data_IF_358185873798
#
_entry.id   IF_358185873798
#
_cell.length_a   1.000
_cell.length_b   1.000
_cell.length_c   1.000
_cell.angle_alpha   90.00
_cell.angle_beta   90.00
_cell.angle_gamma   90.00
#
_symmetry.space_group_name_H-M   'P 1'
#
loop_
_entity.id
_entity.type
_entity.pdbx_description
1 polymer ?
#
# COMPACT_ATOMS: atom_id res chain seq x y z
N UNK A 1 -28.48 20.90 -3.96
CA UNK A 1 -29.09 19.90 -4.70
C UNK A 1 -28.71 19.20 -6.06
N UNK A 2 -29.34 19.97 -7.00
CA UNK A 2 -28.97 19.04 -8.20
C UNK A 2 -27.55 19.52 -8.80
N UNK A 3 -27.40 21.08 -8.27
CA UNK A 3 -26.07 21.03 -8.95
C UNK A 3 -25.20 20.69 -8.52
N UNK A 4 -24.90 19.84 -7.11
CA UNK A 4 -23.56 19.25 -6.14
C UNK A 4 -23.69 17.61 -7.02
N UNK A 5 -25.24 17.06 -7.70
CA UNK A 5 -24.77 16.18 -8.20
C UNK A 5 -24.58 16.32 -9.44
N UNK A 6 -24.18 17.01 -10.06
CA UNK A 6 -23.74 17.13 -11.32
C UNK A 6 -22.72 17.47 -11.29
N UNK A 7 -21.87 17.98 -10.51
CA UNK A 7 -20.35 17.94 -9.74
C UNK A 7 -19.88 16.49 -9.57
N UNK A 8 -20.61 15.73 -8.75
CA UNK A 8 -19.99 14.61 -8.41
C UNK A 8 -19.95 13.42 -9.76
N UNK A 9 -21.13 13.55 -10.53
CA UNK A 9 -21.04 12.90 -11.57
C UNK A 9 -19.91 13.46 -12.46
N UNK A 10 -19.89 14.33 -12.72
CA UNK A 10 -18.72 14.70 -13.44
C UNK A 10 -16.97 14.57 -12.95
N UNK A 11 -17.08 14.79 -11.63
CA UNK A 11 -15.49 14.35 -10.78
C UNK A 11 -15.26 12.68 -11.28
N UNK A 12 -16.67 11.77 -10.73
CA UNK A 12 -16.53 10.51 -10.68
C UNK A 12 -16.06 10.11 -12.57
N UNK A 13 -16.93 10.63 -13.07
CA UNK A 13 -16.54 10.69 -14.89
C UNK A 13 -15.10 10.79 -15.47
N UNK A 14 -14.88 12.09 -15.16
CA UNK A 14 -13.07 12.55 -15.44
C UNK A 14 -12.34 11.19 -13.90
N UNK A 15 -12.60 11.04 -12.98
CA UNK A 15 -12.03 9.50 -12.72
C UNK A 15 -11.76 8.53 -13.41
N UNK A 16 -12.99 8.01 -13.59
CA UNK A 16 -13.51 6.32 -14.86
C UNK A 16 -12.44 6.91 -16.24
N UNK A 17 -13.06 8.20 -16.58
CA UNK A 17 -11.98 8.01 -17.85
C UNK A 17 -10.34 8.15 -17.85
N UNK A 18 -9.74 8.88 -16.58
CA UNK A 18 -8.21 8.66 -16.03
C UNK A 18 -7.95 7.04 -16.00
N UNK A 19 -8.80 6.61 -15.06
CA UNK A 19 -8.53 4.91 -15.34
C UNK A 19 -8.33 4.15 -16.58
N UNK A 20 -9.58 4.57 -17.12
CA UNK A 20 -9.58 3.87 -18.79
C UNK A 20 -8.89 4.60 -19.65
N UNK A 21 -7.62 5.33 -19.32
CA UNK A 21 -6.41 6.07 -19.87
C UNK A 21 -5.32 5.31 -19.40
N UNK A 22 -5.42 5.10 -17.96
CA UNK A 22 -4.34 3.99 -17.65
C UNK A 22 -4.26 2.57 -18.69
N UNK A 23 -5.04 1.98 -18.70
CA UNK A 23 -5.04 0.93 -19.79
C UNK A 23 -4.54 1.03 -21.40
N UNK A 24 -4.70 2.11 -22.15
CA UNK A 24 -3.79 2.00 -23.29
C UNK A 24 -2.65 2.27 -23.09
N UNK A 25 -2.46 3.09 -22.23
CA UNK A 25 -0.84 3.22 -21.84
C UNK A 25 -0.34 2.24 -21.05
N UNK A 26 -0.90 1.40 -20.08
CA UNK A 26 -0.31 0.05 -19.76
C UNK A 26 0.06 -0.61 -21.08
N UNK A 27 -1.18 -1.16 -21.87
CA UNK A 27 -0.79 -1.79 -23.36
C UNK A 27 0.65 -0.81 -24.17
N UNK A 28 0.71 0.62 -24.09
CA UNK A 28 1.51 0.72 -25.50
C UNK A 28 3.01 0.52 -24.88
N UNK A 29 2.98 0.98 -23.20
CA UNK A 29 4.43 1.35 -22.14
C UNK A 29 4.88 -0.88 -22.17
N UNK A 30 3.76 -1.28 -22.04
CA UNK A 30 4.32 -2.98 -22.35
C UNK A 30 4.88 -3.13 -23.42
N UNK A 31 6.43 -2.95 -23.71
CA UNK A 31 7.14 -3.81 -23.41
C UNK A 31 8.38 -3.46 -23.32
N UNK A 32 9.66 -3.71 -23.09
CA UNK A 32 11.10 -3.43 -23.05
C UNK A 32 11.99 -2.59 -21.82
N UNK A 33 11.14 -3.33 -21.00
CA UNK A 33 12.07 -2.61 -19.66
C UNK A 33 12.95 -4.04 -19.16
N UNK A 34 12.42 -5.19 -19.38
CA UNK A 34 12.92 -6.66 -18.46
C UNK A 34 13.11 -7.97 -18.59
N UNK A 35 12.64 -8.02 -20.10
CA UNK A 35 12.09 -9.83 -20.38
C UNK A 35 13.19 -10.01 -22.21
N UNK A 36 14.61 -10.46 -21.47
CA UNK A 36 15.23 -11.39 -22.26
C UNK A 36 14.10 -12.56 -21.94
N UNK A 37 13.72 -13.08 -23.43
CA UNK A 37 13.69 -14.55 -24.06
C UNK A 37 12.55 -15.56 -23.45
N UNK A 38 11.02 -15.29 -23.08
CA UNK A 38 10.89 -16.93 -22.56
C UNK A 38 9.26 -16.47 -23.40
N UNK A 39 8.22 -15.51 -22.89
CA UNK A 39 7.14 -15.59 -23.56
C UNK A 39 6.39 -14.66 -23.76
N UNK A 40 6.60 -14.07 -25.04
CA UNK A 40 5.81 -12.86 -25.61
C UNK A 40 4.25 -13.29 -26.13
N UNK A 41 3.43 -13.23 -24.72
CA UNK A 41 2.20 -13.04 -24.85
C UNK A 41 1.69 -11.71 -25.44
N UNK A 42 1.79 -11.97 -27.28
CA UNK A 42 1.60 -10.67 -27.75
C UNK A 42 0.24 -9.27 -27.19
N UNK A 43 0.70 -7.94 -27.24
CA UNK A 43 -0.32 -6.86 -26.65
C UNK A 43 -1.26 -7.66 -27.31
N UNK A 44 -1.73 -7.99 -28.39
CA UNK A 44 -3.29 -8.50 -28.51
C UNK A 44 -3.76 -9.39 -27.46
N UNK A 45 -2.91 -10.64 -27.76
CA UNK A 45 -3.49 -11.63 -26.54
C UNK A 45 -3.55 -11.00 -24.83
N UNK A 46 -2.65 -9.89 -24.97
CA UNK A 46 -3.25 -9.41 -23.05
C UNK A 46 -4.20 -8.47 -23.07
N UNK A 47 -4.06 -7.47 -24.68
CA UNK A 47 -6.16 -6.96 -24.60
C UNK A 47 -6.70 -7.80 -24.43
N UNK A 48 -7.18 -8.77 -25.49
CA UNK A 48 -7.72 -9.88 -25.42
C UNK A 48 -8.62 -10.51 -24.14
N UNK A 49 -7.25 -10.87 -23.47
CA UNK A 49 -7.61 -11.79 -22.09
C UNK A 49 -8.31 -10.53 -20.94
N UNK A 50 -7.69 -9.26 -21.14
CA UNK A 50 -8.44 -8.49 -20.42
C UNK A 50 -9.98 -8.31 -20.34
N UNK A 51 -10.36 -8.24 -21.71
CA UNK A 51 -11.20 -7.88 -22.20
C UNK A 51 -12.32 -9.51 -22.32
N UNK A 52 -11.48 -10.01 -22.13
CA UNK A 52 -12.23 -12.00 -21.83
C UNK A 52 -12.64 -11.50 -20.15
N UNK A 53 -11.52 -11.34 -19.22
CA UNK A 53 -11.70 -11.28 -17.95
C UNK A 53 -13.34 -10.09 -17.49
N UNK A 54 -12.90 -9.28 -17.97
CA UNK A 54 -13.65 -8.18 -17.67
C UNK A 54 -15.09 -8.42 -17.97
N UNK A 55 -15.39 -9.02 -19.56
CA UNK A 55 -16.68 -9.37 -19.68
C UNK A 55 -16.92 -10.94 -18.70
N UNK A 56 -16.25 -11.59 -18.29
CA UNK A 56 -16.74 -12.97 -17.63
C UNK A 56 -17.24 -12.25 -15.89
N UNK A 57 -16.11 -11.16 -15.51
CA UNK A 57 -16.92 -10.76 -14.17
C UNK A 57 -18.09 -9.81 -14.15
N UNK A 58 -18.25 -9.17 -15.72
CA UNK A 58 -19.27 -8.46 -15.80
C UNK A 58 -20.49 -9.43 -15.49
N UNK A 59 -20.61 -10.12 -16.67
CA UNK A 59 -21.65 -11.67 -16.62
C UNK A 59 -21.60 -11.81 -14.95
N UNK A 60 -20.74 -12.04 -14.23
CA UNK A 60 -20.51 -12.86 -13.25
C UNK A 60 -21.47 -12.33 -12.63
N UNK A 61 -21.53 -10.61 -12.06
CA UNK A 61 -21.88 -9.86 -11.47
C UNK A 61 -24.01 -10.00 -11.74
N UNK A 62 -23.82 -9.59 -13.56
CA UNK A 62 -25.56 -9.80 -13.67
C UNK A 62 -25.89 -10.96 -13.64
N UNK A 63 -25.40 -12.36 -13.37
CA UNK A 63 -25.40 -13.62 -12.56
C UNK A 63 -25.77 -13.42 -11.48
N UNK A 64 -25.07 -12.92 -10.86
CA UNK A 64 -25.19 -13.21 -9.09
C UNK A 64 -26.64 -11.68 -8.50
N UNK A 65 -26.59 -11.05 -9.79
CA UNK A 65 -28.20 -10.39 -9.01
C UNK A 65 -29.07 -10.64 -9.54
N UNK A 66 -29.17 -11.60 -10.47
CA UNK A 66 -30.34 -12.80 -10.90
C UNK A 66 -30.56 -14.00 -9.37
N UNK A 67 -29.40 -14.40 -8.48
CA UNK A 67 -29.72 -14.70 -7.70
C UNK A 67 -30.26 -14.64 -6.33
N UNK A 68 -31.29 -15.48 -5.64
CA UNK A 68 -31.70 -14.87 -4.42
C UNK A 68 -30.35 -14.57 -2.98
N UNK A 69 -30.62 -13.91 -2.51
CA UNK A 69 -29.59 -12.83 -1.80
C UNK A 69 -28.89 -13.78 -0.57
N UNK A 70 -30.28 -14.85 -0.41
CA UNK A 70 -29.45 -16.50 0.39
C UNK A 70 -28.12 -17.18 -0.31
N UNK A 71 -28.24 -17.14 -1.68
CA UNK A 71 -27.77 -18.42 -2.65
C UNK A 71 -25.71 -17.10 -3.15
N UNK A 72 -26.41 -15.72 -2.86
CA UNK A 72 -24.97 -14.83 -2.81
C UNK A 72 -24.07 -15.02 -2.29
N UNK A 73 -25.61 -14.63 -0.45
CA UNK A 73 -24.03 -14.87 0.49
C UNK A 73 -23.40 -16.17 0.90
N UNK A 74 -23.86 -17.39 0.51
CA UNK A 74 -23.65 -18.81 0.51
C UNK A 74 -22.09 -18.30 -0.53
N UNK A 75 -21.98 -18.34 -1.57
CA UNK A 75 -20.86 -18.19 -2.23
C UNK A 75 -19.53 -17.48 -2.28
N UNK A 76 -20.57 -15.41 -1.35
CA UNK A 76 -19.38 -14.86 -0.29
C UNK A 76 -18.59 -15.32 0.70
N UNK A 77 -19.40 -16.36 0.93
CA UNK A 77 -18.82 -17.18 2.44
C UNK A 77 -17.63 -17.98 1.95
N UNK A 78 -18.49 -18.87 0.82
CA UNK A 78 -17.49 -19.99 0.17
C UNK A 78 -16.33 -19.46 -0.10
N UNK A 79 -16.18 -18.02 -0.55
CA UNK A 79 -15.02 -17.99 -1.32
C UNK A 79 -14.15 -16.81 -0.14
N UNK A 80 -14.47 -16.53 1.06
CA UNK A 80 -14.26 -16.11 2.51
C UNK A 80 -13.22 -17.73 3.07
N UNK A 81 -14.21 -18.70 3.21
CA UNK A 81 -13.45 -19.72 3.23
C UNK A 81 -12.43 -20.19 2.80
N UNK A 82 -12.23 -20.41 1.48
CA UNK A 82 -11.71 -20.82 0.73
C UNK A 82 -10.55 -20.25 0.47
N UNK A 83 -10.36 -18.15 0.28
CA UNK A 83 -9.23 -17.55 0.55
C UNK A 83 -8.76 -17.95 1.99
N UNK A 84 -9.52 -17.66 3.19
CA UNK A 84 -8.80 -18.10 4.34
C UNK A 84 -8.11 -19.57 4.71
N UNK A 85 -8.87 -20.22 4.06
CA UNK A 85 -7.65 -21.55 3.71
C UNK A 85 -5.99 -21.44 3.03
N UNK A 86 -6.52 -20.71 1.85
CA UNK A 86 -5.19 -20.45 0.76
C UNK A 86 -4.16 -19.89 1.96
N UNK A 87 -4.97 -18.56 2.50
CA UNK A 87 -3.57 -17.96 3.60
C UNK A 87 -3.34 -18.63 4.37
N UNK A 88 -3.78 -19.53 5.31
CA UNK A 88 -3.06 -20.25 6.26
C UNK A 88 -2.07 -21.44 6.04
N UNK A 89 -2.48 -22.01 4.42
CA UNK A 89 -1.73 -22.98 3.83
C UNK A 89 -0.49 -22.09 3.83
N UNK A 90 -0.58 -20.80 3.03
CA UNK A 90 0.95 -20.10 2.48
C UNK A 90 1.10 -19.14 3.67
N UNK A 91 0.74 -19.65 4.93
CA UNK A 91 1.58 -18.33 5.85
C UNK A 91 2.40 -19.78 6.95
N UNK A 92 1.77 -21.23 6.55
CA UNK A 92 3.03 -21.78 7.04
C UNK A 92 4.03 -22.47 5.91
N UNK A 93 3.80 -22.49 4.62
CA UNK A 93 4.51 -23.14 3.73
C UNK A 93 5.65 -22.22 3.51
N UNK A 94 4.70 -20.65 3.39
CA UNK A 94 5.95 -20.04 2.85
C UNK A 94 6.61 -18.66 3.48
N UNK A 95 7.51 -19.16 3.86
CA UNK A 95 8.33 -18.12 5.06
C UNK A 95 9.02 -17.33 4.09
N UNK A 96 8.88 -16.10 3.96
CA UNK A 96 9.78 -15.09 2.95
C UNK A 96 11.10 -14.80 3.76
N UNK A 97 11.86 -14.45 3.05
CA UNK A 97 12.87 -13.60 3.66
C UNK A 97 13.11 -12.22 3.11
N UNK A 98 13.26 -11.36 4.18
CA UNK A 98 12.68 -10.20 3.85
C UNK A 98 13.94 -9.67 2.84
N UNK A 99 14.39 -9.57 2.08
CA UNK A 99 15.71 -8.54 1.66
C UNK A 99 15.41 -6.91 1.22
N UNK A 100 16.63 -6.44 1.43
CA UNK A 100 16.79 -5.20 1.51
C UNK A 100 16.19 -4.65 2.76
N UNK A 101 15.39 -3.47 2.56
CA UNK A 101 15.15 -2.87 3.98
C UNK A 101 14.18 -3.83 5.17
N UNK A 102 13.81 -4.54 4.53
CA UNK A 102 13.13 -5.87 5.05
C UNK A 102 14.12 -6.65 6.28
N UNK A 103 15.63 -6.92 5.77
CA UNK A 103 16.70 -7.51 6.45
C UNK A 103 17.11 -6.91 7.28
N UNK A 104 16.90 -5.32 7.62
CA UNK A 104 17.92 -4.36 8.24
C UNK A 104 16.60 -4.32 9.39
N UNK A 105 15.09 -4.43 9.30
CA UNK A 105 14.06 -4.27 10.18
C UNK A 105 14.51 -5.76 11.08
N UNK A 106 14.30 -7.00 10.29
CA UNK A 106 14.56 -8.21 11.04
C UNK A 106 15.95 -8.24 11.72
N UNK A 107 17.12 -8.07 11.26
CA UNK A 107 18.66 -7.73 11.94
C UNK A 107 18.25 -7.14 13.50
N UNK A 108 17.80 -5.82 13.29
CA UNK A 108 17.38 -5.06 14.04
C UNK A 108 16.54 -5.45 15.07
N UNK A 109 15.38 -6.19 14.70
CA UNK A 109 14.13 -7.34 15.86
C UNK A 109 14.52 -7.95 16.62
N UNK A 110 16.09 -8.54 15.79
CA UNK A 110 16.42 -9.57 16.64
C UNK A 110 17.22 -9.01 17.62
N UNK A 111 18.35 -8.21 17.62
CA UNK A 111 18.95 -7.41 18.26
C UNK A 111 18.14 -6.91 19.39
N UNK A 112 17.32 -6.11 19.45
CA UNK A 112 16.11 -5.72 20.24
C UNK A 112 15.37 -7.03 21.39
N UNK A 113 15.77 -7.80 20.58
CA UNK A 113 14.78 -9.09 21.02
C UNK A 113 15.80 -9.50 22.42
N UNK A 114 17.16 -9.25 22.08
CA UNK A 114 18.32 -10.10 22.93
C UNK A 114 18.66 -8.63 23.63
N UNK A 115 17.86 -7.46 23.98
CA UNK A 115 18.18 -6.50 24.38
C UNK A 115 18.66 -5.38 24.16
N UNK A 116 19.57 -5.42 22.99
CA UNK A 116 19.64 -4.34 22.31
C UNK A 116 18.91 -3.16 22.15
N UNK A 117 19.44 -1.55 22.55
CA UNK A 117 19.01 -0.62 22.43
C UNK A 117 19.70 0.32 21.62
N UNK A 118 20.64 -0.46 20.69
CA UNK A 118 21.34 0.18 19.70
C UNK A 118 21.13 0.07 18.12
N UNK A 119 20.60 1.57 16.89
CA UNK A 119 20.19 0.95 15.87
C UNK A 119 21.25 0.81 15.08
N UNK A 120 21.02 0.04 14.24
CA UNK A 120 22.22 -0.25 12.96
C UNK A 120 21.95 1.07 12.57
N UNK A 121 23.22 1.73 11.36
CA UNK A 121 23.35 2.79 10.88
C UNK A 121 22.43 3.15 9.82
N UNK A 122 21.77 2.44 9.18
CA UNK A 122 20.32 2.12 8.47
C UNK A 122 19.55 2.79 8.55
N UNK A 123 19.16 2.82 9.73
CA UNK A 123 18.03 3.73 10.45
C UNK A 123 18.51 4.99 9.96
N UNK A 124 19.70 5.52 10.80
CA UNK A 124 20.06 6.92 10.73
C UNK A 124 20.28 7.89 9.51
N UNK A 125 20.87 6.45 8.16
CA UNK A 125 21.39 7.56 7.50
C UNK A 125 20.52 7.26 6.20
N UNK A 126 19.59 6.40 6.05
CA UNK A 126 18.98 6.14 4.94
C UNK A 126 17.23 6.30 4.90
N UNK A 127 16.65 5.41 6.03
CA UNK A 127 15.83 4.89 6.35
C UNK A 127 14.61 5.36 7.64
N UNK A 128 14.72 5.92 8.14
CA UNK A 128 13.84 6.81 9.53
C UNK A 128 12.96 6.20 8.81
N UNK A 129 11.80 6.23 8.35
CA UNK A 129 10.62 5.89 8.17
C UNK A 129 10.56 4.56 8.23
N UNK A 130 11.70 3.71 8.39
CA UNK A 130 11.40 2.08 8.58
C UNK A 130 11.32 1.85 10.15
N UNK A 131 11.77 2.90 11.48
CA UNK A 131 11.50 2.68 12.55
C UNK A 131 10.44 2.37 13.06
N UNK A 132 9.30 2.96 12.37
CA UNK A 132 8.36 2.50 13.15
C UNK A 132 7.61 1.11 13.04
N UNK A 133 7.62 0.71 11.60
CA UNK A 133 7.76 -0.93 11.63
C UNK A 133 8.45 -1.61 12.05
N UNK A 134 10.02 -1.17 12.45
CA UNK A 134 11.05 -2.91 12.96
C UNK A 134 10.15 -2.79 14.47
N UNK A 135 9.61 -1.08 14.95
CA UNK A 135 9.13 -1.82 16.69
C UNK A 135 7.82 -2.13 16.84
N UNK A 136 6.84 -2.46 15.41
CA UNK A 136 6.16 -3.14 15.32
C UNK A 136 6.22 -4.76 15.27
N UNK A 137 6.99 -5.34 14.42
CA UNK A 137 8.01 -6.36 13.94
C UNK A 137 8.21 -6.61 15.50
N UNK A 138 8.89 -6.11 16.55
CA UNK A 138 9.38 -6.01 17.95
C UNK A 138 8.64 -6.82 18.65
N UNK A 139 7.19 -5.69 18.59
CA UNK A 139 6.35 -5.95 19.56
C UNK A 139 5.54 -7.17 18.84
N UNK A 140 5.40 -7.52 17.90
CA UNK A 140 4.27 -8.69 17.48
C UNK A 140 5.48 -10.15 17.93
N UNK A 141 7.18 -10.10 17.50
CA UNK A 141 7.63 -11.25 17.81
C UNK A 141 7.33 -11.52 19.54
N UNK A 142 7.90 -10.94 20.02
CA UNK A 142 8.12 -10.42 21.65
C UNK A 142 7.03 -11.01 22.12
N UNK A 143 5.40 -10.71 21.41
CA UNK A 143 4.39 -11.82 21.68
C UNK A 143 3.99 -12.82 21.43
N UNK A 144 4.55 -13.30 19.82
CA UNK A 144 4.44 -14.49 19.70
C UNK A 144 5.47 -15.72 20.11
N UNK A 145 6.65 -14.96 20.59
CA UNK A 145 7.79 -15.57 21.73
C UNK A 145 7.23 -16.06 22.91
N UNK A 146 6.14 -15.22 23.59
CA UNK A 146 5.46 -15.31 24.53
C UNK A 146 4.23 -16.17 24.93
N UNK A 147 3.35 -16.31 23.70
CA UNK A 147 2.88 -17.50 23.36
C UNK A 147 3.21 -18.99 23.04
N UNK A 148 4.49 -19.20 22.40
CA UNK A 148 4.87 -19.82 22.11
C UNK A 148 4.80 -20.57 20.74
N UNK A 149 4.00 -19.24 19.84
CA UNK A 149 4.59 -19.34 18.56
C UNK A 149 5.66 -19.01 17.70
N UNK A 150 5.76 -19.89 16.28
CA UNK A 150 6.82 -19.56 15.50
C UNK A 150 6.44 -17.89 14.92
N UNK A 151 7.20 -16.78 15.20
CA UNK A 151 7.21 -15.94 15.11
C UNK A 151 6.89 -15.45 13.53
N UNK A 152 7.58 -16.30 12.85
CA UNK A 152 7.42 -16.02 11.15
C UNK A 152 6.29 -16.19 10.59
N UNK A 153 5.53 -17.25 11.42
CA UNK A 153 4.22 -17.74 10.59
C UNK A 153 3.11 -16.83 11.23
N UNK A 154 3.69 -16.31 12.66
CA UNK A 154 2.85 -15.55 13.36
C UNK A 154 2.24 -13.97 12.49
N UNK A 155 3.46 -13.27 12.03
CA UNK A 155 3.57 -12.50 11.34
C UNK A 155 2.71 -12.34 9.90
N UNK A 156 3.02 -14.00 9.14
CA UNK A 156 2.48 -13.43 8.23
C UNK A 156 0.66 -13.74 8.18
N UNK A 157 0.33 -14.60 8.91
CA UNK A 157 -1.13 -14.93 10.01
C UNK A 157 -1.19 -13.44 10.55
N UNK A 158 -0.79 -12.74 11.19
CA UNK A 158 -0.75 -11.41 11.28
C UNK A 158 -1.60 -10.53 10.33
N UNK A 159 -0.59 -10.54 9.16
CA UNK A 159 -0.84 -9.55 8.02
C UNK A 159 -2.09 -10.36 7.24
N UNK A 160 -2.45 -11.81 6.87
CA UNK A 160 -3.70 -12.17 6.22
C UNK A 160 -4.96 -12.08 7.14
N UNK A 161 -5.02 -11.98 8.30
CA UNK A 161 -6.43 -11.08 9.77
C UNK A 161 -6.13 -9.83 9.13
N UNK A 162 -4.85 -8.94 8.86
CA UNK A 162 -5.13 -7.18 8.69
C UNK A 162 -6.05 -7.64 7.41
N UNK A 163 -5.28 -8.33 5.98
CA UNK A 163 -6.26 -8.05 5.16
C UNK A 163 -7.06 -8.30 4.78
N UNK A 164 -7.60 -9.73 4.98
CA UNK A 164 -9.38 -10.17 5.87
C UNK A 164 -10.14 -8.75 6.40
N UNK A 165 -9.47 -8.11 7.41
CA UNK A 165 -10.41 -6.84 7.82
C UNK A 165 -10.48 -5.95 6.77
N UNK A 166 -9.27 -5.69 6.22
CA UNK A 166 -9.47 -4.87 5.27
C UNK A 166 -10.68 -4.76 3.55
N UNK A 167 -10.49 -6.05 3.87
CA UNK A 167 -11.46 -6.63 2.47
C UNK A 167 -13.07 -6.90 3.15
N UNK A 168 -13.30 -7.28 4.52
CA UNK A 168 -14.59 -7.49 4.63
C UNK A 168 -15.19 -6.26 5.29
N UNK A 169 -14.72 -4.68 5.66
CA UNK A 169 -14.76 -3.61 5.66
C UNK A 169 -15.23 -3.13 4.10
N UNK A 170 -14.18 -3.14 3.09
CA UNK A 170 -14.41 -2.96 1.93
C UNK A 170 -15.97 -3.65 1.01
N UNK A 171 -16.08 -5.01 1.35
CA UNK A 171 -16.73 -6.25 1.16
C UNK A 171 -18.36 -5.36 1.32
N UNK A 172 -18.42 -4.67 3.01
CA UNK A 172 -19.07 -4.21 3.93
C UNK A 172 -19.92 -2.97 3.10
N UNK A 173 -18.82 -1.99 2.99
CA UNK A 173 -18.88 -0.57 2.11
C UNK A 173 -19.56 -0.88 0.35
N UNK A 174 -19.12 -1.53 -0.02
CA UNK A 174 -19.44 -2.07 -1.38
C UNK A 174 -20.87 -2.74 -1.48
N UNK A 175 -21.12 -3.45 -0.46
CA UNK A 175 -22.73 -4.23 -0.48
C UNK A 175 -23.73 -2.95 -0.13
N UNK A 176 -23.16 -1.69 0.73
CA UNK A 176 -24.22 -1.27 1.01
C UNK A 176 -24.70 0.05 0.26
N UNK A 177 -23.27 0.43 -0.61
CA UNK A 177 -23.62 1.25 -1.66
C UNK A 177 -23.93 0.86 -3.40
N UNK A 178 -23.29 -0.34 -3.58
CA UNK A 178 -23.64 -1.08 -4.97
C UNK A 178 -24.67 -2.38 -5.04
N UNK A 179 -25.10 -2.86 -3.84
CA UNK A 179 -25.40 -4.08 -3.77
C UNK A 179 -24.70 -5.51 -3.52
N UNK A 180 -25.17 -6.60 -2.85
CA UNK A 180 -24.72 -7.70 -2.86
C UNK A 180 -24.04 -8.34 -3.43
N UNK A 181 -24.03 -8.31 -4.87
CA UNK A 181 -23.16 -8.85 -6.02
C UNK A 181 -22.51 -8.34 -6.48
N UNK A 182 -22.36 -6.73 -6.77
CA UNK A 182 -21.29 -6.27 -6.92
C UNK A 182 -20.11 -6.57 -5.53
N UNK A 183 -20.26 -6.38 -4.79
CA UNK A 183 -19.46 -6.90 -3.43
C UNK A 183 -18.86 -8.09 -3.33
N UNK A 184 -19.94 -9.26 -3.37
CA UNK A 184 -19.46 -10.66 -3.82
C UNK A 184 -18.25 -10.81 -4.68
N UNK A 185 -18.62 -9.99 -6.14
CA UNK A 185 -17.60 -10.11 -7.18
C UNK A 185 -16.48 -9.17 -6.64
N UNK A 186 -16.40 -8.04 -6.30
CA UNK A 186 -15.11 -7.67 -5.45
C UNK A 186 -14.14 -8.36 -4.50
N UNK A 187 -15.07 -9.53 -3.63
CA UNK A 187 -14.41 -10.55 -2.64
C UNK A 187 -13.94 -11.01 -3.58
N UNK A 188 -14.19 -11.49 -4.73
CA UNK A 188 -13.60 -12.87 -5.50
C UNK A 188 -11.97 -12.38 -5.96
N UNK A 189 -12.40 -11.40 -6.94
CA UNK A 189 -11.29 -10.27 -7.02
C UNK A 189 -10.19 -10.41 -5.98
N UNK A 190 -10.35 -9.84 -5.04
CA UNK A 190 -9.34 -9.97 -4.16
C UNK A 190 -8.87 -10.97 -4.15
N UNK A 191 -9.77 -12.20 -3.64
CA UNK A 191 -8.95 -13.18 -3.58
C UNK A 191 -8.65 -14.08 -4.46
N UNK A 192 -8.60 -13.65 -5.36
CA UNK A 192 -7.75 -14.59 -6.72
C UNK A 192 -6.21 -13.39 -7.38
N UNK A 193 -6.14 -12.29 -6.79
CA UNK A 193 -5.59 -11.31 -6.82
C UNK A 193 -4.41 -11.36 -6.38
N UNK A 194 -3.52 -12.40 -6.80
CA UNK A 194 -2.37 -13.21 -6.28
C UNK A 194 -1.27 -11.68 -5.30
N UNK A 195 -1.07 -10.62 -5.64
CA UNK A 195 -0.49 -9.80 -5.07
C UNK A 195 -0.48 -9.28 -3.73
N UNK A 196 -2.22 -9.28 -3.28
CA UNK A 196 -2.30 -9.40 -2.14
C UNK A 196 -1.60 -10.04 -1.32
N UNK A 197 -2.06 -11.94 -1.30
CA UNK A 197 -0.95 -12.64 -0.70
C UNK A 197 0.22 -12.20 -0.40
N UNK A 198 1.31 -12.14 -1.61
CA UNK A 198 2.14 -11.27 -1.73
C UNK A 198 2.73 -10.51 -0.32
N UNK A 199 1.71 -9.33 -0.55
CA UNK A 199 1.97 -7.93 0.51
C UNK A 199 1.85 -8.86 2.03
N UNK A 200 1.28 -9.96 2.25
CA UNK A 200 0.92 -10.46 3.59
C UNK A 200 2.42 -11.22 4.20
N UNK A 201 2.55 -12.09 3.21
CA UNK A 201 4.07 -13.08 3.35
C UNK A 201 4.85 -11.96 3.57
N UNK A 202 4.99 -11.41 3.00
CA UNK A 202 6.46 -10.15 3.33
C UNK A 202 5.83 -9.01 3.98
N UNK A 203 6.41 -9.20 6.16
CA UNK A 203 6.15 -8.21 6.59
C UNK A 203 6.77 -6.92 6.66
N UNK A 204 6.07 -6.12 6.01
CA UNK A 204 6.57 -4.91 5.56
C UNK A 204 5.33 -3.48 5.72
N UNK A 205 5.69 -2.46 5.52
CA UNK A 205 4.94 -0.75 5.73
C UNK A 205 3.63 -0.72 4.58
N UNK A 206 3.34 -1.37 3.42
CA UNK A 206 2.88 -1.54 2.62
C UNK A 206 1.62 -2.56 3.32
N UNK A 207 1.68 -4.09 3.46
CA UNK A 207 0.87 -5.05 4.31
C UNK A 207 -0.20 -4.38 5.27
N UNK A 208 0.35 -3.25 6.25
CA UNK A 208 0.03 -2.71 7.26
C UNK A 208 -0.71 -1.63 6.66
N UNK A 209 -0.58 -0.48 5.79
CA UNK A 209 -0.95 0.61 5.32
C UNK A 209 -2.30 0.07 4.75
N UNK A 210 -2.45 -0.48 4.05
CA UNK A 210 -3.83 -1.04 3.14
C UNK A 210 -4.93 -0.51 4.04
N UNK A 211 -4.90 -1.20 5.50
CA UNK A 211 -5.67 -1.23 5.73
C UNK A 211 -6.76 0.44 6.13
N UNK A 212 -5.66 1.13 5.76
CA UNK A 212 -5.96 2.92 6.28
C UNK A 212 -6.73 3.39 5.51
N UNK A 213 -7.15 3.43 4.59
CA UNK A 213 -7.80 4.24 3.20
C UNK A 213 -9.41 3.35 3.34
N UNK A 214 -9.70 2.01 3.64
CA UNK A 214 -10.78 1.31 3.73
C UNK A 214 -11.05 1.62 5.15
N UNK A 215 -10.65 1.68 6.06
CA UNK A 215 -11.09 2.06 7.50
C UNK A 215 -11.41 3.53 7.62
N UNK A 216 -10.84 4.69 6.81
CA UNK A 216 -10.99 6.05 6.96
C UNK A 216 -12.27 5.74 6.39
N UNK A 217 -12.91 5.75 5.58
CA UNK A 217 -13.89 5.40 4.38
C UNK A 217 -14.94 4.95 4.90
N UNK A 218 -14.91 3.87 6.17
CA UNK A 218 -15.74 3.01 6.52
C UNK A 218 -15.99 3.92 8.21
N UNK A 219 -15.14 4.73 8.84
CA UNK A 219 -14.79 5.42 10.13
C UNK A 219 -16.11 6.63 9.83
N UNK A 220 -15.97 7.18 8.03
CA UNK A 220 -16.13 8.55 7.57
C UNK A 220 -17.91 7.87 7.43
N UNK A 221 -18.02 6.79 6.68
CA UNK A 221 -19.62 6.44 6.47
C UNK A 221 -20.42 6.59 7.84
N UNK A 222 -20.26 5.80 8.86
CA UNK A 222 -20.34 5.57 10.56
C UNK A 222 -20.84 6.66 11.05
N UNK A 223 -19.87 7.58 10.38
CA UNK A 223 -19.92 9.37 11.41
C UNK A 223 -20.80 10.06 10.52
N UNK A 224 -21.28 9.75 9.52
CA UNK A 224 -22.52 10.50 8.96
C UNK A 224 -23.41 9.75 8.81
N UNK A 225 -23.47 8.71 9.36
CA UNK A 225 -24.91 7.81 9.39
C UNK A 225 -25.36 8.34 11.47
N UNK A 226 -24.24 8.19 11.88
CA UNK A 226 -24.63 8.72 13.90
C UNK A 226 -25.46 9.58 13.74
N UNK A 227 -26.47 9.60 14.39
CA UNK A 227 -27.46 10.50 15.00
C UNK A 227 -26.43 11.34 16.58
N UNK A 228 -25.86 10.11 17.58
CA UNK A 228 -25.31 10.46 18.78
C UNK A 228 -24.12 11.53 18.52
N UNK A 229 -24.41 12.63 19.40
CA UNK A 229 -23.19 13.33 19.08
C UNK A 229 -22.05 12.59 19.56
N UNK A 230 -21.96 12.11 21.50
CA UNK A 230 -20.98 11.26 21.95
C UNK A 230 -20.55 10.28 21.14
N UNK A 231 -21.33 9.31 19.99
CA UNK A 231 -20.38 8.64 19.32
C UNK A 231 -20.15 9.18 17.93
N UNK A 232 -20.53 10.70 17.69
CA UNK A 232 -19.49 11.32 16.61
C UNK A 232 -18.29 11.44 17.24
N UNK A 233 -17.93 12.14 18.33
CA UNK A 233 -16.72 12.27 18.61
C UNK A 233 -16.07 11.17 18.97
N UNK A 234 -16.73 9.99 19.52
CA UNK A 234 -15.95 8.91 19.58
C UNK A 234 -15.22 8.57 18.01
N UNK A 235 -16.15 8.27 16.94
CA UNK A 235 -15.57 7.87 16.25
C UNK A 235 -14.20 9.10 15.20
N UNK A 236 -14.20 10.48 15.29
CA UNK A 236 -13.29 10.93 15.03
C UNK A 236 -12.35 11.42 16.06
N UNK A 237 -12.28 10.71 17.16
CA UNK A 237 -10.98 10.47 18.28
C UNK A 237 -10.41 8.77 17.25
N UNK A 238 -11.37 7.77 17.19
CA UNK A 238 -10.81 6.59 16.76
C UNK A 238 -9.95 7.02 15.36
N UNK A 239 -10.86 7.72 14.34
CA UNK A 239 -10.39 8.50 13.13
C UNK A 239 -9.42 8.63 13.26
N UNK A 240 -9.01 9.90 14.24
CA UNK A 240 -7.80 10.78 14.53
C UNK A 240 -6.28 9.54 15.18
N UNK A 241 -6.65 8.67 15.74
CA UNK A 241 -5.69 7.84 15.85
C UNK A 241 -5.19 6.68 14.95
N UNK A 242 -6.24 6.09 13.92
CA UNK A 242 -6.21 5.40 13.15
C UNK A 242 -5.33 6.43 11.74
N UNK A 243 -5.44 7.15 11.48
CA UNK A 243 -4.62 8.12 10.39
C UNK A 243 -3.72 8.45 11.42
N UNK A 244 -2.72 8.94 12.22
CA UNK A 244 -1.64 8.94 13.23
C UNK A 244 -1.04 7.56 12.58
N UNK A 245 -1.32 6.37 13.56
CA UNK A 245 -1.11 5.10 12.98
C UNK A 245 -1.16 4.83 11.44
N UNK A 246 -1.63 4.99 10.69
CA UNK A 246 -1.44 5.25 9.53
C UNK A 246 -0.14 5.91 9.04
N UNK A 247 -0.02 7.29 9.15
CA UNK A 247 1.41 8.11 8.72
C UNK A 247 2.35 7.70 9.72
N UNK A 248 2.51 7.12 10.88
CA UNK A 248 3.40 6.81 11.74
C UNK A 248 4.36 5.57 11.25
N UNK A 249 3.24 4.68 10.63
CA UNK A 249 3.62 3.11 9.57
C UNK A 249 4.08 3.86 8.64
N UNK A 250 3.65 4.38 7.85
CA UNK A 250 3.84 5.46 6.49
C UNK A 250 3.45 6.42 6.44
N UNK A 251 4.46 7.35 6.14
CA UNK A 251 4.15 8.98 6.09
C UNK A 251 3.43 9.33 4.88
N UNK A 252 3.18 8.20 3.71
CA UNK A 252 2.67 8.84 2.70
C UNK A 252 0.60 9.23 2.66
N UNK A 253 0.39 7.71 3.96
CA UNK A 253 -1.28 7.98 4.14
C UNK A 253 -1.34 9.04 5.11
N UNK A 254 -0.11 10.49 4.88
CA UNK A 254 -0.69 11.75 5.16
C UNK A 254 -1.67 12.31 4.77
N UNK A 255 -1.85 11.45 3.02
CA UNK A 255 -2.88 11.95 2.36
C UNK A 255 -3.85 12.00 2.63
N UNK A 256 -4.68 10.90 3.64
CA UNK A 256 -5.36 10.17 3.78
C UNK A 256 -6.54 11.72 5.02
N UNK A 257 -5.56 12.12 5.29
CA UNK A 257 -5.90 13.58 6.41
C UNK A 257 -6.43 14.55 5.68
N UNK A 258 -6.03 14.90 4.35
CA UNK A 258 -5.85 15.84 3.74
C UNK A 258 -7.22 15.37 2.84
N UNK A 259 -7.55 14.14 2.20
CA UNK A 259 -8.40 13.99 2.01
C UNK A 259 -9.65 13.34 2.43
N UNK A 260 -10.27 13.56 3.99
CA UNK A 260 -11.26 13.94 4.80
C UNK A 260 -11.59 15.07 5.40
N UNK A 261 -10.49 16.35 5.17
CA UNK A 261 -10.55 17.17 5.62
C UNK A 261 -11.42 17.81 4.55
N UNK A 262 -11.03 17.60 2.70
CA UNK A 262 -11.96 18.25 1.96
C UNK A 262 -13.21 17.42 1.61
N UNK A 263 -13.49 15.84 1.68
CA UNK A 263 -14.41 15.40 2.17
C UNK A 263 -16.01 16.40 3.02
N UNK A 264 -14.78 16.08 4.34
CA UNK A 264 -15.56 16.30 5.35
C UNK A 264 -16.30 18.38 5.34
N UNK A 265 -15.36 18.88 4.85
CA UNK A 265 -15.59 20.38 4.51
C UNK A 265 -16.75 20.69 2.83
N UNK A 266 -16.06 20.04 2.47
CA UNK A 266 -17.37 20.00 1.27
C UNK A 266 -18.52 19.25 1.07
N UNK A 267 -19.19 18.42 2.10
CA UNK A 267 -20.35 17.55 2.53
C UNK A 267 -20.75 18.16 3.34
N UNK A 268 -19.76 18.17 4.60
CA UNK A 268 -20.45 19.65 6.09
C UNK A 268 -21.62 18.62 6.20
N UNK A 269 -22.18 17.14 5.98
CA UNK A 269 -23.11 16.58 6.91
C UNK A 269 -23.87 16.95 8.06
N UNK A 270 -23.51 17.69 8.62
CA UNK A 270 -24.04 18.44 10.02
C UNK A 270 -23.89 19.69 10.37
N UNK A 271 -23.70 20.42 8.94
CA UNK A 271 -23.11 22.16 8.70
C UNK A 271 -21.76 22.08 9.11
N UNK A 272 -20.89 23.36 8.58
CA UNK A 272 -19.36 23.64 8.41
C UNK A 272 -18.70 23.81 9.72
N UNK A 273 -19.55 24.43 11.00
CA UNK A 273 -19.02 24.60 12.79
C UNK A 273 -18.67 22.93 12.81
N UNK A 274 -20.34 21.93 12.37
CA UNK A 274 -19.44 20.74 13.13
C UNK A 274 -18.37 19.74 12.23
N UNK A 275 -18.43 20.16 11.15
CA UNK A 275 -17.35 19.81 10.19
C UNK A 275 -15.63 20.32 10.53
N UNK A 276 -15.93 21.65 11.06
CA UNK A 276 -14.50 21.97 11.41
C UNK A 276 -14.14 21.59 12.98
N UNK A 277 -15.25 21.13 14.00
CA UNK A 277 -14.79 21.47 15.45
C UNK A 277 -14.54 19.59 15.04
N UNK A 278 -14.85 18.86 13.91
CA UNK A 278 -14.54 17.10 14.08
C UNK A 278 -13.45 17.02 13.57
N UNK A 279 -13.04 17.66 12.23
CA UNK A 279 -11.77 18.48 12.15
C UNK A 279 -10.74 18.81 12.98
N UNK A 280 -11.07 19.70 13.79
CA UNK A 280 -10.02 19.53 14.99
C UNK A 280 -9.87 18.50 16.00
N UNK A 281 -10.71 18.07 16.58
CA UNK A 281 -10.51 16.94 17.14
C UNK A 281 -9.36 15.93 16.63
N UNK A 282 -9.61 15.10 15.37
CA UNK A 282 -8.90 14.76 14.66
C UNK A 282 -7.61 14.85 14.37
N UNK A 283 -7.49 16.50 14.04
CA UNK A 283 -6.12 17.37 14.28
C UNK A 283 -5.56 17.01 15.70
N UNK A 284 -6.59 17.46 16.48
CA UNK A 284 -5.57 17.19 17.97
C UNK A 284 -5.15 15.87 18.78
N UNK A 285 -5.54 14.98 17.94
CA UNK A 285 -5.29 13.31 18.34
C UNK A 285 -4.44 13.26 17.33
N UNK A 286 -4.19 13.65 16.06
CA UNK A 286 -3.48 13.10 15.10
C UNK A 286 -1.89 14.32 15.74
N UNK A 287 -1.79 14.96 15.71
CA UNK A 287 -0.96 16.44 16.14
C UNK A 287 -0.33 15.56 17.70
N UNK A 288 -0.85 14.98 18.51
CA UNK A 288 -0.70 14.26 19.61
C UNK A 288 0.24 12.86 19.05
N UNK A 289 -0.23 12.50 18.75
CA UNK A 289 0.31 11.17 17.99
C UNK A 289 1.70 11.76 17.38
N UNK A 290 1.53 12.82 16.86
CA UNK A 290 3.22 13.09 15.99
C UNK A 290 4.12 13.77 17.21
N UNK A 291 3.76 13.68 18.60
CA UNK A 291 4.79 13.88 19.58
C UNK A 291 5.00 12.50 20.51
N UNK A 292 4.22 11.88 20.33
CA UNK A 292 4.04 10.23 21.01
C UNK A 292 5.13 9.43 20.13
N UNK A 293 5.18 9.09 18.78
CA UNK A 293 5.37 8.45 18.14
C UNK A 293 7.32 8.85 18.32
N UNK A 294 7.96 9.99 18.24
CA UNK A 294 9.04 10.14 18.32
C UNK A 294 9.61 9.44 19.87
N UNK A 295 8.92 9.67 20.81
CA UNK A 295 9.42 9.38 22.38
C UNK A 295 8.71 7.94 22.72
N UNK A 296 8.03 7.36 21.94
CA UNK A 296 8.03 5.81 21.64
C UNK A 296 9.65 5.36 21.32
N UNK A 297 9.98 5.82 20.04
CA UNK A 297 11.21 5.40 19.02
C UNK A 297 12.62 5.43 20.25
N UNK A 298 12.30 7.04 20.95
CA UNK A 298 13.32 7.18 22.18
C UNK A 298 13.41 6.40 22.91
N UNK A 299 12.31 5.44 23.40
CA UNK A 299 12.39 4.78 24.55
C UNK A 299 12.79 3.02 24.36
N UNK A 300 12.65 3.43 22.83
CA UNK A 300 13.79 1.84 22.39
C UNK A 300 14.82 2.42 22.00
N UNK A 301 15.72 3.70 22.13
CA UNK A 301 16.76 4.00 22.06
C UNK A 301 17.21 4.60 20.65
N UNK A 302 15.93 4.99 19.59
CA UNK A 302 16.22 5.59 18.39
C UNK A 302 16.75 6.92 18.88
N UNK A 303 17.52 7.58 18.46
CA UNK A 303 17.54 8.96 18.30
C UNK A 303 18.11 9.21 16.82
N UNK A 304 17.84 10.24 15.88
CA UNK A 304 18.04 10.58 14.75
C UNK A 304 19.06 11.99 15.05
N UNK A 305 20.11 11.54 14.73
CA UNK A 305 21.07 12.18 13.99
C UNK A 305 20.93 13.37 13.16
N UNK A 306 20.70 14.67 13.56
CA UNK A 306 20.36 15.66 12.46
C UNK A 306 21.35 15.83 11.12
N UNK A 307 22.71 14.99 11.41
CA UNK A 307 23.68 15.17 10.38
C UNK A 307 23.73 13.94 9.50
N UNK A 308 23.09 13.06 9.86
CA UNK A 308 23.02 11.58 9.05
C UNK A 308 21.07 11.45 8.40
N UNK A 309 20.35 12.39 9.19
CA UNK A 309 19.17 12.26 8.47
C UNK A 309 19.13 13.00 7.28
N UNK A 310 18.25 11.68 5.96
CA UNK A 310 17.95 12.45 5.10
C UNK A 310 16.84 12.90 4.89
N UNK A 311 16.53 14.16 4.46
CA UNK A 311 15.37 15.07 4.05
C UNK A 311 14.60 14.13 3.25
N UNK A 312 13.16 14.41 3.46
CA UNK A 312 12.29 14.02 2.92
C UNK A 312 12.24 14.15 1.18
N UNK A 313 12.66 15.32 0.35
CA UNK A 313 12.54 15.67 -0.03
C UNK A 313 13.50 15.10 -1.21
N UNK A 314 14.98 14.53 -0.68
CA UNK A 314 15.43 13.28 -1.24
C UNK A 314 14.83 12.31 -2.20
N UNK A 315 13.45 11.64 -2.08
CA UNK A 315 12.60 10.95 -2.48
C UNK A 315 12.17 11.55 -3.84
N UNK A 316 11.94 13.04 -3.81
CA UNK A 316 11.65 14.05 -4.71
C UNK A 316 12.77 14.09 -5.98
N UNK A 317 13.52 14.17 -5.36
CA UNK A 317 14.69 14.26 -6.53
C UNK A 317 14.46 12.96 -6.96
N UNK A 318 15.60 12.16 -6.55
CA UNK A 318 15.81 10.61 -6.92
C UNK A 318 14.00 10.60 -7.97
N UNK A 319 13.22 10.58 -7.55
CA UNK A 319 11.56 10.50 -8.59
C UNK A 319 11.62 10.97 -9.70
N UNK A 320 12.57 12.44 -9.69
CA UNK A 320 12.85 13.51 -10.85
C UNK A 320 14.38 13.01 -11.62
N UNK A 321 14.60 11.71 -11.05
CA UNK A 321 16.08 11.54 -12.09
C UNK A 321 15.50 10.58 -13.17
N UNK A 322 15.80 11.54 -14.01
CA UNK A 322 15.82 10.90 -15.99
C UNK A 322 16.50 9.83 -16.22
N UNK A 323 18.09 9.61 -15.90
CA UNK A 323 18.46 8.64 -16.16
C UNK A 323 18.19 7.60 -15.38
N UNK A 324 17.80 7.40 -14.18
CA UNK A 324 17.27 5.95 -13.66
C UNK A 324 15.22 6.03 -14.09
N UNK A 325 14.84 6.53 -14.61
CA UNK A 325 13.63 7.00 -15.00
C UNK A 325 12.96 6.97 -13.59
N UNK A 326 13.36 7.57 -12.59
CA UNK A 326 12.62 7.82 -11.55
C UNK A 326 12.96 6.77 -10.48
N UNK A 327 14.09 6.19 -10.36
CA UNK A 327 14.01 4.73 -9.88
C UNK A 327 15.09 5.07 -8.87
N UNK A 328 15.39 4.27 -8.02
CA UNK A 328 16.40 4.14 -6.59
C UNK A 328 18.23 4.65 -7.53
N UNK A 329 18.73 5.54 -6.98
CA UNK A 329 19.72 5.65 -7.34
C UNK A 329 20.93 5.96 -6.18
N UNK A 330 21.74 4.70 -6.03
CA UNK A 330 22.89 5.10 -5.43
C UNK A 330 24.14 6.34 -5.91
N UNK A 331 23.96 6.66 -6.62
CA UNK A 331 24.92 7.56 -6.64
C UNK A 331 24.02 9.31 -6.28
N UNK A 332 23.16 9.21 -6.58
CA UNK A 332 22.25 10.64 -6.06
C UNK A 332 21.95 10.39 -4.44
N UNK A 333 21.64 9.03 -3.55
CA UNK A 333 21.51 8.87 -2.65
C UNK A 333 23.01 9.08 -1.78
N UNK A 334 23.75 8.32 -2.30
CA UNK A 334 25.36 8.85 -1.89
C UNK A 334 25.47 10.27 -2.01
N UNK A 335 25.36 10.98 -2.83
CA UNK A 335 25.51 12.60 -3.22
C UNK A 335 25.39 13.05 -1.68
N UNK A 336 24.13 12.97 -1.21
CA UNK A 336 23.28 13.56 -0.60
C UNK A 336 23.87 13.16 0.98
N UNK A 337 24.14 11.65 1.13
CA UNK A 337 24.87 11.37 2.43
C UNK A 337 26.05 11.62 2.53
N UNK A 338 26.78 11.92 1.80
CA UNK A 338 28.17 12.73 2.07
C UNK A 338 28.47 13.95 2.20
N UNK A 339 26.97 14.98 2.62
CA UNK A 339 27.17 16.66 2.71
C UNK A 339 26.71 15.94 4.72
N UNK A 340 27.38 17.12 5.23
CA UNK A 340 27.79 16.73 6.88
C UNK A 340 26.80 17.21 7.44
N UNK A 341 25.66 18.28 7.03
CA UNK A 341 24.76 18.26 7.77
C UNK A 341 23.59 18.22 7.17
N UNK A 342 21.87 18.77 7.66
CA UNK A 342 21.27 18.71 6.96
C UNK A 342 20.16 19.79 6.11
N UNK A 343 20.79 21.26 6.61
CA UNK A 343 20.63 22.21 6.16
C UNK A 343 21.49 22.40 4.85
N UNK A 344 22.64 21.35 4.23
CA UNK A 344 23.53 21.39 3.38
C UNK A 344 23.07 20.10 2.13
N UNK A 345 22.39 18.94 3.26
CA UNK A 345 21.50 17.91 2.40
C UNK A 345 20.48 18.77 1.35
N UNK A 346 19.53 19.81 2.33
CA UNK A 346 18.44 20.43 1.59
C UNK A 346 18.92 21.32 0.70
N UNK A 347 19.94 22.02 0.59
CA UNK A 347 20.13 22.97 -0.48
C UNK A 347 20.71 21.98 -1.71
N UNK A 348 21.44 21.22 -0.94
CA UNK A 348 21.60 20.18 -2.33
C UNK A 348 20.72 19.71 -3.52
N UNK A 349 19.84 18.92 -2.45
CA UNK A 349 19.02 18.80 -2.79
C UNK A 349 17.82 19.42 -3.87
N UNK A 350 17.37 20.60 -2.98
CA UNK A 350 16.64 21.56 -4.04
C UNK A 350 17.49 22.47 -5.58
N UNK A 351 18.64 22.44 -4.94
CA UNK A 351 19.76 22.94 -6.85
C UNK A 351 19.49 21.69 -7.65
N UNK A 352 19.97 20.72 -7.21
CA UNK A 352 19.58 19.38 -8.05
C UNK A 352 18.60 19.15 -8.58
N UNK A 353 17.14 19.24 -8.15
CA UNK A 353 15.51 19.26 -8.26
C UNK A 353 15.36 20.14 -9.56
N UNK A 354 16.01 21.49 -9.31
CA UNK A 354 16.13 22.59 -9.98
C UNK A 354 16.52 22.61 -11.19
N UNK A 355 17.93 22.14 -11.34
CA UNK A 355 19.01 21.69 -12.33
C UNK A 355 17.79 20.46 -13.02
N UNK A 356 17.72 19.77 -12.79
CA UNK A 356 16.86 18.89 -13.31
C UNK A 356 15.65 19.17 -14.17
N UNK A 357 14.95 19.82 -13.69
CA UNK A 357 13.57 20.51 -14.13
C UNK A 357 13.54 21.07 -15.20
N UNK A 358 14.64 22.24 -15.10
CA UNK A 358 15.27 23.46 -15.93
C UNK A 358 15.63 22.35 -16.88
N UNK A 359 16.29 21.47 -17.14
CA UNK A 359 17.43 21.24 -18.53
C UNK A 359 16.18 19.90 -18.94
N UNK A 360 14.58 20.32 -18.57
CA UNK A 360 13.81 18.81 -19.44
C UNK A 360 12.76 19.88 -20.20
N UNK A 361 12.71 19.26 -21.09
CA UNK A 361 11.93 19.48 -22.57
C UNK A 361 10.15 19.29 -22.13
N UNK A 362 9.09 20.32 -22.28
CA UNK A 362 8.08 19.46 -21.97
C UNK A 362 7.78 17.93 -22.66
N UNK A 363 8.55 17.97 -23.34
CA UNK A 363 8.27 15.98 -23.99
C UNK A 363 8.99 15.15 -23.24
N UNK A 364 10.15 15.73 -22.93
CA UNK A 364 10.59 14.33 -21.57
C UNK A 364 10.37 14.67 -20.63
N UNK A 365 9.42 15.26 -20.10
CA UNK A 365 8.88 15.30 -18.72
C UNK A 365 7.53 14.16 -19.00
N UNK A 366 6.42 15.00 -20.02
CA UNK A 366 5.12 13.87 -20.22
C UNK A 366 6.16 12.38 -20.59
N UNK A 367 6.89 11.90 -21.13
CA UNK A 367 7.33 10.59 -20.88
C UNK A 367 7.92 10.39 -20.04
N UNK A 368 8.51 11.22 -19.30
CA UNK A 368 9.06 10.65 -17.87
C UNK A 368 7.92 10.01 -16.75
N UNK A 369 6.66 11.20 -16.78
CA UNK A 369 5.48 10.95 -15.85
C UNK A 369 5.07 9.79 -16.26
N UNK A 370 4.86 9.84 -17.90
CA UNK A 370 4.18 8.34 -18.64
C UNK A 370 4.59 7.20 -18.40
N UNK A 371 5.94 6.80 -18.22
CA UNK A 371 7.12 5.75 -17.68
C UNK A 371 6.64 5.15 -16.21
N UNK A 372 6.55 6.69 -15.28
CA UNK A 372 6.61 6.30 -13.76
C UNK A 372 5.05 5.88 -13.84
N UNK A 373 4.04 6.42 -14.59
CA UNK A 373 2.48 5.98 -14.90
C UNK A 373 2.76 3.91 -14.62
N UNK A 374 3.04 3.95 -16.01
CA UNK A 374 3.48 2.62 -16.37
C UNK A 374 4.28 1.64 -15.21
N UNK A 375 5.07 2.15 -15.41
CA UNK A 375 5.94 1.28 -13.79
C UNK A 375 4.94 0.59 -12.85
N UNK A 376 4.28 1.63 -12.39
CA UNK A 376 3.43 1.53 -11.14
C UNK A 376 1.77 0.78 -11.30
N UNK A 377 1.29 1.01 -12.60
CA UNK A 377 0.06 0.79 -13.05
C UNK A 377 -0.37 -0.55 -13.98
N UNK A 378 0.70 -0.48 -15.04
CA UNK A 378 1.08 -1.40 -16.26
C UNK A 378 1.32 -3.11 -15.72
N UNK A 379 2.67 -3.01 -14.82
CA UNK A 379 2.75 -4.38 -14.52
C UNK A 379 2.11 -5.22 -13.55
N UNK A 380 1.50 -4.68 -12.68
CA UNK A 380 0.06 -5.41 -12.03
C UNK A 380 0.83 -6.50 -11.23
N UNK A 381 2.06 -6.48 -10.82
CA UNK A 381 2.92 -7.37 -10.09
C UNK A 381 3.09 -6.60 -8.51
N UNK A 382 3.15 -5.34 -8.57
CA UNK A 382 3.23 -4.44 -7.58
C UNK A 382 4.86 -5.10 -6.68
N UNK A 383 5.69 -5.16 -7.65
CA UNK A 383 7.05 -5.79 -7.10
C UNK A 383 6.95 -6.72 -6.55
N UNK A 384 5.58 -8.13 -6.67
CA UNK A 384 5.63 -9.16 -5.18
C UNK A 384 6.38 -10.14 -5.80
N UNK A 385 7.07 -9.83 -7.34
CA UNK A 385 8.03 -11.19 -7.55
C UNK A 385 9.51 -11.06 -6.85
N UNK A 386 9.88 -9.53 -6.65
CA UNK A 386 11.13 -9.29 -6.18
C UNK A 386 10.73 -9.84 -5.00
N UNK A 387 9.66 -9.41 -4.62
CA UNK A 387 9.39 -10.18 -2.73
C UNK A 387 9.50 -11.50 -2.64
N UNK A 388 8.98 -11.86 -3.70
CA UNK A 388 8.42 -13.60 -3.12
C UNK A 388 10.03 -14.88 -3.81
N UNK A 389 10.73 -13.81 -4.71
CA UNK A 389 12.09 -14.56 -5.36
C UNK A 389 13.00 -14.55 -3.69
N UNK A 390 12.41 -14.28 -2.53
CA UNK A 390 13.31 -14.10 -1.02
C UNK A 390 12.72 -15.35 -0.57
N UNK A 391 11.79 -16.30 -0.55
CA UNK A 391 11.14 -16.90 0.36
C UNK A 391 12.42 -18.17 1.00
N UNK A 392 12.46 -18.41 1.67
CA UNK A 392 13.49 -20.02 2.03
C UNK A 392 13.10 -21.07 1.37
N UNK A 393 11.64 -21.48 1.43
CA UNK A 393 11.50 -22.44 0.72
C UNK A 393 10.13 -22.40 -0.20
N UNK A 394 9.73 -23.40 -1.29
CA UNK A 394 8.65 -23.05 -2.18
C UNK A 394 8.42 -24.62 -2.22
N UNK A 395 6.78 -25.32 -2.13
CA UNK A 395 6.44 -26.16 -2.83
C UNK A 395 6.22 -26.43 -4.36
N UNK A 396 6.35 -27.28 -5.16
CA UNK A 396 6.45 -26.94 -6.71
C UNK A 396 5.16 -26.55 -7.12
N UNK A 397 4.47 -27.00 -6.62
CA UNK A 397 2.94 -26.01 -7.56
C UNK A 397 3.31 -24.53 -7.59
N UNK A 398 3.86 -23.90 -6.50
CA UNK A 398 4.36 -22.38 -6.11
C UNK A 398 5.33 -21.76 -7.86
N UNK A 399 6.45 -23.04 -7.98
CA UNK A 399 7.13 -22.30 -8.80
C UNK A 399 6.30 -22.46 -10.34
N UNK A 400 5.20 -22.77 -10.47
CA UNK A 400 4.71 -23.14 -12.06
C UNK A 400 3.67 -21.73 -11.58
N UNK A 401 3.07 -21.41 -11.07
CA UNK A 401 2.33 -20.48 -10.53
C UNK A 401 2.77 -19.26 -10.54
N UNK A 402 4.03 -18.82 -9.34
CA UNK A 402 4.48 -18.00 -9.49
C UNK A 402 6.00 -17.77 -9.51
N UNK A 403 6.61 -18.63 -9.21
CA UNK A 403 8.16 -19.20 -9.76
C UNK A 403 8.76 -19.27 -11.26
N UNK A 404 10.36 -19.88 -11.27
CA UNK A 404 10.71 -19.55 -12.66
C UNK A 404 9.93 -19.95 -13.85
N UNK A 405 8.69 -20.89 -13.67
CA UNK A 405 8.49 -21.87 -14.26
C UNK A 405 6.83 -21.60 -14.72
N UNK A 406 6.63 -20.25 -14.72
CA UNK A 406 5.01 -19.76 -14.79
C UNK A 406 5.26 -19.13 -16.63
N UNK A 407 4.73 -19.65 -17.48
CA UNK A 407 3.95 -19.53 -18.55
C UNK A 407 2.74 -18.60 -18.49
N UNK A 408 2.26 -18.99 -17.75
CA UNK A 408 0.51 -17.98 -17.83
C UNK A 408 0.42 -17.10 -17.19
N UNK A 409 0.73 -16.48 -15.56
CA UNK A 409 0.38 -15.82 -14.64
C UNK A 409 0.76 -14.32 -14.46
N UNK A 410 2.56 -14.47 -14.60
CA UNK A 410 2.92 -12.92 -14.94
C UNK A 410 4.20 -13.16 -15.96
N UNK A 411 4.25 -12.13 -16.63
CA UNK A 411 5.16 -11.82 -17.70
C UNK A 411 7.02 -11.81 -17.34
N UNK A 412 7.10 -11.95 -16.25
CA UNK A 412 8.45 -11.35 -15.39
C UNK A 412 9.37 -12.59 -15.23
N UNK A 413 10.86 -12.47 -16.05
CA UNK A 413 11.73 -13.79 -15.68
C UNK A 413 12.33 -13.52 -14.41
N UNK A 414 12.72 -14.37 -13.79
CA UNK A 414 13.67 -14.50 -12.51
C UNK A 414 14.91 -14.12 -13.13
N UNK A 415 15.40 -13.02 -12.24
CA UNK A 415 16.77 -12.65 -12.35
C UNK A 415 17.63 -14.21 -12.43
N UNK A 416 18.54 -14.38 -13.14
CA UNK A 416 19.57 -15.03 -13.03
C UNK A 416 20.33 -14.12 -11.95
N UNK A 417 21.03 -13.87 -11.00
CA UNK A 417 22.15 -13.41 -10.45
C UNK A 417 23.54 -14.71 -10.85
#
# INVERSE_FOLDING_TARGET
>A
MKKQLGFEKFILLLFGLALIAIMPLAVAVFPDAYHHHLFLLSRFYLVLGTLAIGFGVLNLARWLQRQSASRTRKIALAIAIISVMIQVWLAVYILGDNIYDGMDTRFQVVNMLHGSRQWIPYFHELAENNVPLTLIEYWLLAGFKWLHVNGWIGLNITLFIWLDLTFAMLWQLLKRHLGLAIATVSLLIAAVYFPFYGYALFFYTDGLAVLFPVLTLWLLERYQQTKSTVKRYGLMVIMGLALWLAFWIKGNNAILLIALAIVMLWQHSFGWRKAVLSLAVVGVIFAGGLQIGPKIEQYYGYHQPMTQKMPALTWTMLGWNFETQGSSSHADTGMVQHQKGYAQKQALIKRTLKQRLLKTSPQRLAYHLIRKLSLMWAYGGLDVQETLNQAQHYPKIYQYLYGTKKAWLASEVPYNC
#
